data_IF_607733343943
#
_entry.id   IF_607733343943
#
_cell.length_a   1.000
_cell.length_b   1.000
_cell.length_c   1.000
_cell.angle_alpha   90.00
_cell.angle_beta   90.00
_cell.angle_gamma   90.00
#
_symmetry.space_group_name_H-M   'P 1'
#
loop_
_entity.id
_entity.type
_entity.pdbx_description
1 polymer ?
#
# COMPACT_ATOMS: atom_id res chain seq x y z
N UNK A 1 43.07 -47.74 9.74
CA UNK A 1 43.77 -47.70 11.11
C UNK A 1 44.65 -48.55 11.47
N UNK A 2 45.38 -48.91 11.86
CA UNK A 2 45.58 -50.03 12.63
C UNK A 2 45.76 -49.66 14.02
N UNK A 3 44.63 -50.35 14.85
CA UNK A 3 44.90 -50.04 16.48
C UNK A 3 45.52 -51.11 17.35
N UNK A 4 46.57 -51.13 18.03
CA UNK A 4 47.08 -51.90 19.04
C UNK A 4 45.49 -52.46 19.86
N UNK A 5 44.81 -51.93 19.51
CA UNK A 5 43.67 -52.25 20.68
C UNK A 5 42.23 -53.02 20.08
N UNK A 6 43.04 -52.82 18.39
CA UNK A 6 41.51 -53.57 17.58
C UNK A 6 40.86 -54.71 17.90
N UNK A 7 41.49 -55.84 18.12
CA UNK A 7 40.78 -57.19 19.46
C UNK A 7 39.79 -56.36 20.39
N UNK A 8 40.00 -55.75 20.96
CA UNK A 8 38.80 -55.01 22.19
C UNK A 8 38.08 -53.91 21.80
N UNK A 9 38.24 -53.46 20.40
CA UNK A 9 37.17 -52.60 19.49
C UNK A 9 35.86 -52.86 19.25
N UNK A 10 34.48 -52.16 19.93
CA UNK A 10 32.90 -52.92 20.23
C UNK A 10 32.61 -53.75 20.91
N UNK A 11 33.54 -54.24 22.16
CA UNK A 11 33.32 -55.00 22.67
C UNK A 11 32.97 -54.65 24.03
N UNK A 12 32.86 -55.12 25.01
CA UNK A 12 32.48 -54.84 26.44
C UNK A 12 33.74 -54.61 27.52
N UNK A 13 34.84 -54.96 26.73
CA UNK A 13 36.09 -54.90 27.24
C UNK A 13 36.65 -53.73 28.58
N UNK A 14 36.94 -54.16 29.82
CA UNK A 14 36.99 -52.88 30.39
C UNK A 14 38.72 -52.60 30.61
N UNK A 15 39.13 -52.14 29.76
CA UNK A 15 40.85 -51.30 30.14
C UNK A 15 41.05 -51.48 31.30
N UNK A 16 42.36 -51.93 31.71
CA UNK A 16 43.00 -51.11 33.50
C UNK A 16 43.35 -50.07 32.92
N UNK A 17 43.83 -49.35 34.15
CA UNK A 17 44.90 -47.98 34.33
C UNK A 17 45.55 -47.68 33.16
N UNK A 18 46.46 -48.75 33.41
CA UNK A 18 47.74 -48.89 32.70
C UNK A 18 47.58 -48.93 31.20
N UNK A 19 46.60 -49.57 30.31
CA UNK A 19 45.75 -49.50 29.25
C UNK A 19 45.11 -48.34 29.14
N UNK A 20 44.26 -47.99 29.97
CA UNK A 20 43.69 -46.58 30.01
C UNK A 20 44.81 -45.37 29.57
N UNK A 21 46.30 -45.24 29.77
CA UNK A 21 47.19 -44.65 29.60
C UNK A 21 47.81 -44.68 28.55
N UNK A 22 47.98 -45.58 27.71
CA UNK A 22 48.45 -46.32 26.99
C UNK A 22 47.23 -46.09 25.33
N UNK A 23 45.92 -46.09 25.40
CA UNK A 23 45.19 -45.27 24.76
C UNK A 23 45.13 -44.26 24.79
N UNK A 24 44.46 -43.25 25.15
CA UNK A 24 45.12 -42.08 25.42
C UNK A 24 46.08 -41.55 24.80
N UNK A 25 46.98 -41.73 25.04
CA UNK A 25 47.92 -41.99 23.95
C UNK A 25 48.55 -41.97 22.79
N UNK A 26 47.75 -43.26 22.11
CA UNK A 26 47.43 -43.52 21.00
C UNK A 26 46.16 -42.75 20.37
N UNK A 27 45.56 -41.76 21.02
CA UNK A 27 44.40 -41.51 20.64
C UNK A 27 45.05 -39.58 20.27
N UNK A 28 46.21 -39.56 20.86
CA UNK A 28 46.27 -37.91 20.49
C UNK A 28 46.58 -37.45 19.47
N UNK A 29 47.58 -38.19 18.13
CA UNK A 29 47.64 -38.20 17.10
C UNK A 29 46.40 -37.50 16.23
N UNK A 30 45.31 -38.78 16.80
CA UNK A 30 44.28 -38.89 15.94
C UNK A 30 43.57 -37.78 16.08
N UNK A 31 43.33 -37.15 17.45
CA UNK A 31 42.71 -35.85 17.81
C UNK A 31 43.12 -35.42 17.30
N UNK A 32 44.62 -34.88 16.79
CA UNK A 32 45.15 -33.70 16.42
C UNK A 32 44.82 -33.92 15.09
N UNK A 33 45.12 -34.71 14.52
CA UNK A 33 44.57 -34.71 12.78
C UNK A 33 42.84 -34.71 12.51
N UNK A 34 42.22 -34.95 13.45
CA UNK A 34 40.83 -34.69 13.73
C UNK A 34 40.48 -33.16 13.70
N UNK A 35 41.48 -32.30 14.60
CA UNK A 35 41.25 -30.83 15.02
C UNK A 35 41.84 -30.46 13.52
N UNK A 36 43.07 -30.64 12.86
CA UNK A 36 44.04 -30.47 11.62
C UNK A 36 42.69 -30.01 10.57
N UNK A 37 41.99 -31.63 10.31
CA UNK A 37 40.92 -31.14 9.24
C UNK A 37 39.58 -30.41 9.23
N UNK A 38 39.43 -30.54 10.76
CA UNK A 38 38.61 -29.14 10.83
C UNK A 38 38.38 -28.16 10.86
N UNK A 39 40.76 -27.53 11.09
CA UNK A 39 41.05 -26.13 10.90
C UNK A 39 40.44 -26.33 9.20
N UNK A 40 41.02 -27.11 8.51
CA UNK A 40 41.24 -27.07 7.11
C UNK A 40 40.02 -26.75 6.60
N UNK A 41 38.71 -27.71 7.12
CA UNK A 41 37.35 -27.45 6.53
C UNK A 41 36.92 -25.51 6.30
N UNK A 42 37.28 -25.64 7.68
CA UNK A 42 36.66 -23.80 8.28
C UNK A 42 37.32 -22.98 7.21
N UNK A 43 38.67 -22.89 7.10
CA UNK A 43 39.48 -22.35 6.06
C UNK A 43 38.76 -22.35 4.64
N UNK A 44 38.64 -23.46 4.20
CA UNK A 44 37.71 -24.09 2.59
C UNK A 44 36.51 -23.34 2.48
N UNK A 45 36.07 -23.60 3.92
CA UNK A 45 34.56 -22.60 3.83
C UNK A 45 34.37 -21.56 4.04
N UNK A 46 35.38 -20.98 4.27
CA UNK A 46 35.61 -19.03 4.17
C UNK A 46 36.12 -18.72 2.43
N UNK A 47 36.50 -19.68 2.21
CA UNK A 47 37.57 -19.10 0.82
C UNK A 47 36.27 -19.84 -0.31
N UNK A 48 35.44 -20.42 -0.06
CA UNK A 48 34.33 -20.77 -0.96
C UNK A 48 33.20 -19.63 -0.34
N UNK A 49 33.32 -19.51 0.13
CA UNK A 49 31.77 -17.81 0.45
C UNK A 49 32.89 -16.84 0.05
N UNK A 50 34.39 -16.36 0.42
CA UNK A 50 34.54 -15.19 -0.46
C UNK A 50 34.89 -15.37 -2.19
N UNK A 51 34.90 -16.73 -2.68
CA UNK A 51 34.64 -17.08 -4.21
C UNK A 51 33.44 -16.65 -4.37
N UNK A 52 32.39 -17.10 -3.94
CA UNK A 52 30.93 -17.03 -4.55
C UNK A 52 30.68 -15.70 -4.20
N UNK A 53 30.96 -14.84 -2.78
CA UNK A 53 30.59 -13.39 -2.88
C UNK A 53 31.54 -12.61 -3.90
N UNK A 54 32.46 -13.15 -4.68
CA UNK A 54 33.03 -12.73 -5.83
C UNK A 54 32.25 -13.03 -7.01
N UNK A 55 32.11 -13.81 -7.46
CA UNK A 55 30.95 -14.39 -8.78
C UNK A 55 30.15 -13.47 -8.67
N UNK A 56 29.41 -13.31 -7.58
CA UNK A 56 27.55 -12.92 -7.63
C UNK A 56 27.90 -11.35 -7.76
N UNK A 57 28.86 -10.91 -7.29
CA UNK A 57 29.52 -9.35 -7.17
C UNK A 57 29.57 -9.30 -8.89
N UNK A 58 30.46 -9.85 -9.69
CA UNK A 58 30.46 -9.77 -10.83
C UNK A 58 29.68 -10.17 -11.70
N UNK A 59 28.30 -11.23 -11.32
CA UNK A 59 27.12 -11.69 -12.25
C UNK A 59 26.77 -10.31 -11.89
N UNK A 60 26.27 -9.82 -10.71
CA UNK A 60 25.74 -8.62 -10.57
C UNK A 60 25.96 -6.85 -11.66
N UNK A 61 27.47 -7.07 -11.70
CA UNK A 61 27.93 -6.01 -12.71
C UNK A 61 27.27 -5.96 -13.91
N UNK A 62 27.13 -7.57 -14.46
CA UNK A 62 26.63 -8.10 -16.53
C UNK A 62 25.12 -8.01 -15.57
N UNK A 63 24.64 -7.70 -15.15
CA UNK A 63 23.09 -7.82 -15.04
C UNK A 63 22.50 -7.22 -15.98
N UNK A 64 21.72 -7.68 -16.84
CA UNK A 64 21.04 -7.10 -18.19
C UNK A 64 20.09 -6.06 -17.06
N UNK A 65 19.56 -6.10 -15.78
CA UNK A 65 18.96 -5.21 -15.71
C UNK A 65 20.10 -3.14 -15.31
N UNK A 66 21.15 -3.63 -14.78
CA UNK A 66 22.24 -2.66 -15.28
C UNK A 66 21.93 -1.46 -16.44
N UNK A 67 22.04 -2.76 -17.65
CA UNK A 67 22.04 -1.84 -19.04
C UNK A 67 20.72 -1.47 -19.47
N UNK A 68 19.33 -1.28 -18.77
CA UNK A 68 18.21 -1.14 -19.00
C UNK A 68 18.09 0.48 -19.32
N UNK A 69 17.88 1.02 -20.78
CA UNK A 69 17.90 2.23 -20.92
C UNK A 69 17.18 3.01 -19.26
N UNK A 70 16.91 3.99 -18.80
CA UNK A 70 16.30 4.84 -17.98
C UNK A 70 15.12 4.97 -17.70
N UNK A 71 14.40 5.06 -19.05
CA UNK A 71 13.09 4.97 -19.33
C UNK A 71 12.18 3.77 -19.37
N UNK A 72 12.60 2.72 -20.32
CA UNK A 72 12.31 1.69 -19.93
C UNK A 72 12.32 1.35 -18.75
N UNK A 73 13.37 1.44 -17.43
CA UNK A 73 12.88 1.30 -15.94
C UNK A 73 11.92 2.21 -15.39
N UNK A 74 11.48 3.30 -15.72
CA UNK A 74 10.31 4.10 -15.29
C UNK A 74 9.25 3.19 -15.54
N UNK A 75 8.92 2.78 -17.03
CA UNK A 75 8.11 2.20 -17.59
C UNK A 75 7.85 0.80 -16.70
N UNK A 76 8.59 -0.21 -16.31
CA UNK A 76 7.90 -1.21 -15.28
C UNK A 76 8.64 -0.82 -14.02
N UNK A 77 8.29 0.45 -13.69
CA UNK A 77 8.00 0.63 -11.96
C UNK A 77 6.55 1.30 -12.37
N UNK A 78 6.29 2.21 -13.44
CA UNK A 78 4.93 2.11 -13.19
C UNK A 78 4.15 0.89 -13.74
N UNK A 79 4.54 -0.28 -14.04
CA UNK A 79 3.82 -0.99 -14.65
C UNK A 79 3.53 -2.06 -12.78
N UNK A 80 4.48 -2.06 -11.79
CA UNK A 80 4.78 -2.22 -10.81
C UNK A 80 3.36 -1.54 -9.70
N UNK A 81 3.27 -0.80 -10.35
CA UNK A 81 2.40 -0.12 -9.29
C UNK A 81 0.84 -1.03 -9.11
N UNK A 82 -0.02 -0.91 -8.04
CA UNK A 82 -1.28 -1.54 -7.53
C UNK A 82 -2.34 -0.97 -8.73
N UNK A 83 -3.26 -2.09 -9.59
CA UNK A 83 -4.20 -1.99 -10.79
C UNK A 83 -5.04 -1.45 -10.43
N UNK A 84 -5.82 -1.88 -9.18
CA UNK A 84 -7.23 -2.27 -8.49
C UNK A 84 -7.38 -0.96 -6.77
N UNK A 85 -6.65 -0.26 -6.71
CA UNK A 85 -6.36 0.38 -5.59
C UNK A 85 -5.39 1.53 -5.86
N UNK A 86 -5.47 2.73 -5.38
CA UNK A 86 -4.13 3.65 -4.42
C UNK A 86 -2.93 2.94 -4.10
N UNK A 87 -1.95 3.74 -4.41
CA UNK A 87 -0.41 2.45 -3.61
C UNK A 87 -0.65 3.33 -2.03
N UNK A 88 -0.19 2.25 -1.46
CA UNK A 88 0.22 2.62 0.33
C UNK A 88 1.82 3.02 0.28
N UNK A 89 2.03 3.79 1.83
CA UNK A 89 3.05 4.17 2.09
C UNK A 89 3.54 3.15 2.39
N UNK A 90 3.97 1.74 2.35
CA UNK A 90 4.40 0.19 2.53
C UNK A 90 5.81 0.21 2.15
N UNK A 91 7.03 -0.01 3.11
CA UNK A 91 8.32 -0.45 2.57
C UNK A 91 8.14 -1.60 1.70
N UNK A 92 7.13 -2.17 1.49
CA UNK A 92 7.15 -3.55 1.08
C UNK A 92 6.19 -3.13 -0.48
N UNK A 93 6.03 -1.96 -0.71
CA UNK A 93 5.31 -2.01 -2.06
C UNK A 93 5.83 -1.07 -2.77
N UNK A 94 5.30 -1.11 -4.16
CA UNK A 94 5.63 0.32 -5.28
C UNK A 94 5.03 1.36 -4.62
N UNK A 95 5.59 2.76 -4.71
CA UNK A 95 6.96 3.31 -5.57
C UNK A 95 8.19 2.71 -4.16
N UNK A 96 7.54 2.36 -2.78
CA UNK A 96 8.75 2.37 -1.79
C UNK A 96 9.70 1.37 -2.10
N UNK A 97 9.07 0.05 -2.18
CA UNK A 97 10.07 -0.76 -2.02
C UNK A 97 10.93 -0.73 -3.35
N UNK A 98 10.82 -0.35 -4.99
CA UNK A 98 11.53 0.03 -5.97
C UNK A 98 12.35 0.89 -5.51
N UNK A 99 12.19 1.96 -4.70
CA UNK A 99 13.60 2.77 -4.06
C UNK A 99 14.21 2.16 -2.75
N UNK A 100 14.52 0.81 -2.71
CA UNK A 100 15.46 0.04 -1.81
C UNK A 100 15.95 -0.82 -2.34
N UNK A 101 16.25 -1.16 -3.84
CA UNK A 101 16.60 -2.21 -4.51
C UNK A 101 18.03 -1.81 -4.74
N UNK A 102 18.53 -0.49 -5.40
CA UNK A 102 19.94 -0.09 -5.30
C UNK A 102 20.14 1.64 -5.36
N UNK A 103 21.34 1.81 -5.77
CA UNK A 103 21.19 3.57 -5.65
C UNK A 103 20.48 4.05 -7.02
N UNK A 104 21.13 3.55 -8.02
CA UNK A 104 20.96 3.89 -9.52
C UNK A 104 18.93 3.71 -9.41
N UNK A 105 18.79 3.02 -9.43
CA UNK A 105 16.70 2.47 -8.69
C UNK A 105 16.25 3.97 -7.90
N UNK A 106 16.76 3.80 -7.06
CA UNK A 106 16.14 4.89 -6.35
C UNK A 106 16.67 6.47 -6.99
N UNK A 107 17.18 6.88 -7.60
CA UNK A 107 17.22 8.11 -8.41
C UNK A 107 16.23 7.86 -8.85
N UNK A 108 16.46 6.61 -10.09
CA UNK A 108 14.67 6.87 -10.76
C UNK A 108 13.72 6.96 -10.24
N UNK A 109 13.37 6.14 -9.15
CA UNK A 109 12.16 5.99 -8.47
C UNK A 109 11.73 7.45 -7.91
N UNK A 110 12.55 8.02 -7.53
CA UNK A 110 12.66 9.19 -6.69
C UNK A 110 12.18 10.35 -7.98
N UNK A 111 12.82 10.14 -8.92
CA UNK A 111 12.64 11.61 -9.93
C UNK A 111 11.90 11.20 -11.13
N UNK A 112 10.61 10.16 -10.79
CA UNK A 112 9.49 9.97 -11.91
C UNK A 112 8.31 10.04 -11.13
N UNK A 113 8.23 11.07 -11.29
CA UNK A 113 6.79 11.50 -10.49
C UNK A 113 5.51 11.03 -10.37
N UNK A 114 5.19 10.47 -11.97
CA UNK A 114 4.02 9.07 -12.04
C UNK A 114 3.90 7.87 -11.07
N UNK A 115 4.94 7.90 -10.53
CA UNK A 115 5.22 6.42 -9.59
C UNK A 115 4.59 6.95 -8.23
N UNK A 116 4.61 8.38 -7.90
CA UNK A 116 3.89 8.95 -6.49
C UNK A 116 2.57 9.88 -6.81
N UNK A 117 1.78 9.73 -8.17
CA UNK A 117 0.76 10.12 -8.33
C UNK A 117 -0.68 9.63 -7.63
N UNK A 118 -0.38 8.28 -7.03
CA UNK A 118 -1.39 8.06 -6.13
C UNK A 118 -0.80 7.53 -4.70
N UNK A 119 -2.28 7.83 -3.71
CA UNK A 119 -1.97 7.80 -2.16
C UNK A 119 -3.02 7.14 -1.96
N UNK A 120 -3.24 6.00 -0.90
CA UNK A 120 -4.04 5.93 -0.15
C UNK A 120 -3.88 5.82 1.58
N UNK A 121 -4.66 6.54 2.52
CA UNK A 121 -4.27 7.08 3.65
C UNK A 121 -5.27 6.02 4.79
N UNK A 122 -4.73 5.43 5.24
CA UNK A 122 -6.21 4.78 6.32
C UNK A 122 -6.51 5.78 6.78
N UNK A 123 -7.37 5.90 7.07
CA UNK A 123 -8.16 7.05 8.21
C UNK A 123 -7.63 7.30 9.79
N UNK A 124 -7.06 6.11 10.30
CA UNK A 124 -6.45 5.91 11.40
C UNK A 124 -5.25 6.02 11.78
N UNK A 125 -4.96 6.73 10.77
CA UNK A 125 -3.37 7.08 10.52
C UNK A 125 -3.48 8.47 9.98
N UNK A 126 -4.58 9.00 9.47
CA UNK A 126 -4.43 10.39 9.32
C UNK A 126 -4.06 11.70 10.86
N UNK A 127 -5.15 10.94 11.92
CA UNK A 127 -4.82 11.35 13.71
C UNK A 127 -3.02 11.37 14.17
N UNK A 128 -2.32 10.38 13.48
CA UNK A 128 -0.75 10.61 13.55
C UNK A 128 -0.08 11.29 13.13
N UNK A 129 0.38 12.49 14.09
CA UNK A 129 0.97 13.66 13.66
C UNK A 129 2.76 12.87 12.78
N UNK A 130 3.30 11.86 13.03
CA UNK A 130 4.23 11.97 12.31
C UNK A 130 3.76 11.49 11.09
N UNK A 131 2.78 11.19 10.46
CA UNK A 131 2.22 10.94 8.95
C UNK A 131 2.44 12.01 8.03
N UNK A 132 2.65 13.18 8.61
CA UNK A 132 2.90 14.68 7.99
C UNK A 132 3.93 15.02 6.95
N UNK A 133 4.91 14.65 7.98
CA UNK A 133 6.26 14.65 6.83
C UNK A 133 6.24 13.72 5.91
N UNK A 134 6.06 12.14 5.77
CA UNK A 134 5.99 11.55 4.79
C UNK A 134 4.93 11.72 3.62
N UNK A 135 3.66 12.48 4.11
CA UNK A 135 2.78 12.98 3.40
C UNK A 135 3.39 14.04 2.63
N UNK A 136 3.78 15.24 3.22
CA UNK A 136 4.62 16.05 2.47
C UNK A 136 5.18 15.89 1.35
N UNK A 137 6.02 14.57 1.58
CA UNK A 137 7.76 14.37 0.80
C UNK A 137 6.59 13.35 -0.30
N UNK A 138 5.74 12.59 0.50
CA UNK A 138 5.14 12.02 -0.88
C UNK A 138 4.26 13.02 -2.15
N UNK A 139 3.83 13.74 -1.88
CA UNK A 139 2.85 14.98 -2.35
C UNK A 139 3.87 15.66 -3.46
N UNK A 140 5.31 15.91 -2.65
CA UNK A 140 6.16 16.95 -2.92
C UNK A 140 6.65 16.09 -4.61
N UNK A 141 6.75 14.62 -4.15
CA UNK A 141 7.47 13.64 -5.35
C UNK A 141 6.60 13.87 -6.50
N UNK A 142 5.40 14.24 -6.42
CA UNK A 142 4.63 13.47 -7.11
C UNK A 142 4.31 14.65 -8.46
N UNK A 143 5.10 15.71 -8.15
CA UNK A 143 5.16 17.34 -8.63
C UNK A 143 3.82 17.79 -9.17
N UNK A 144 3.39 17.69 -10.67
CA UNK A 144 2.69 18.37 -10.87
C UNK A 144 1.40 17.14 -12.33
N UNK A 145 1.76 16.02 -11.11
CA UNK A 145 1.13 14.91 -12.32
C UNK A 145 -0.31 14.89 -11.53
N UNK A 146 -1.11 14.69 -12.20
CA UNK A 146 -2.92 13.82 -11.42
C UNK A 146 -2.69 13.63 -9.95
N UNK A 147 -3.38 13.65 -8.80
CA UNK A 147 -3.36 12.95 -8.30
C UNK A 147 -4.72 12.27 -8.22
N UNK A 148 -4.23 10.38 -7.69
CA UNK A 148 -5.30 9.83 -7.39
C UNK A 148 -5.54 9.65 -5.68
N UNK A 149 -6.20 9.89 -4.78
CA UNK A 149 -6.51 10.22 -3.23
C UNK A 149 -7.12 9.22 -2.74
N UNK A 150 -7.08 8.28 -1.71
CA UNK A 150 -8.32 7.54 -0.97
C UNK A 150 -7.99 7.98 0.23
N UNK A 151 -8.99 8.10 1.18
CA UNK A 151 -9.15 8.09 2.73
C UNK A 151 -10.08 7.21 2.97
N UNK A 152 -9.70 6.39 3.87
CA UNK A 152 -10.74 4.95 4.01
C UNK A 152 -10.45 4.70 5.09
N UNK A 153 -11.84 5.29 6.21
CA UNK A 153 -11.53 4.65 7.83
C UNK A 153 -12.40 3.04 7.99
N UNK A 154 -11.96 2.40 8.93
CA UNK A 154 -12.99 1.37 9.20
C UNK A 154 -13.73 1.35 9.99
N UNK A 155 -15.27 0.63 9.96
CA UNK A 155 -16.62 0.48 10.73
C UNK A 155 -16.45 0.40 12.08
N UNK A 156 -15.03 0.23 12.68
CA UNK A 156 -15.35 0.16 14.01
C UNK A 156 -14.22 1.54 14.49
N UNK A 157 -14.79 2.38 14.43
CA UNK A 157 -14.59 4.07 15.52
C UNK A 157 -14.62 4.02 16.48
N UNK A 158 -15.60 2.82 17.51
CA UNK A 158 -15.25 3.11 18.85
C UNK A 158 -14.52 2.81 19.29
N UNK A 159 -13.28 3.11 19.11
CA UNK A 159 -12.09 2.76 20.17
C UNK A 159 -11.15 3.62 19.84
N UNK A 160 -10.86 4.81 19.51
CA UNK A 160 -10.48 6.17 19.81
C UNK A 160 -11.09 7.25 20.16
N UNK A 161 -10.59 7.11 21.35
CA UNK A 161 -11.12 8.25 22.02
C UNK A 161 -10.01 9.07 22.63
N UNK A 162 -8.45 8.94 22.21
CA UNK A 162 -7.34 8.87 22.26
C UNK A 162 -6.86 9.97 21.27
N UNK A 163 -7.56 10.81 20.19
CA UNK A 163 -6.76 11.14 19.21
C UNK A 163 -6.33 12.64 19.41
N UNK A 164 -5.20 13.41 19.08
CA UNK A 164 -5.07 14.62 18.82
C UNK A 164 -5.34 15.55 18.20
N UNK A 165 -6.11 16.69 18.10
CA UNK A 165 -6.47 17.17 16.57
C UNK A 165 -5.96 17.91 15.92
N UNK A 166 -4.54 18.18 16.72
CA UNK A 166 -3.57 19.24 15.60
C UNK A 166 -2.90 17.96 14.75
N UNK A 167 -2.98 17.16 14.81
CA UNK A 167 -2.10 15.96 13.48
C UNK A 167 -2.87 15.79 12.71
N UNK A 168 -3.85 15.77 12.85
CA UNK A 168 -5.16 15.78 11.38
C UNK A 168 -5.36 16.65 10.59
N UNK A 169 -4.99 18.01 11.04
CA UNK A 169 -5.03 19.44 10.39
C UNK A 169 -3.60 19.80 9.44
N UNK A 170 -2.95 19.57 9.77
CA UNK A 170 -1.52 19.60 9.09
C UNK A 170 -1.50 18.05 8.17
N UNK A 171 -1.77 17.21 8.23
CA UNK A 171 -2.04 16.53 6.88
C UNK A 171 -3.60 16.60 6.53
N UNK A 172 -4.08 17.01 6.47
CA UNK A 172 -5.53 17.83 6.10
C UNK A 172 -5.21 18.79 5.14
N UNK A 173 -4.22 19.84 5.95
CA UNK A 173 -3.94 21.15 5.18
C UNK A 173 -2.72 20.99 3.76
N UNK A 174 -1.92 19.91 4.18
CA UNK A 174 -1.20 19.33 3.02
C UNK A 174 -1.70 19.31 2.02
N UNK A 175 -2.88 18.54 2.26
CA UNK A 175 -3.95 17.53 1.26
C UNK A 175 -4.33 18.21 0.06
N UNK A 176 -4.95 19.48 0.88
CA UNK A 176 -5.67 20.56 0.48
C UNK A 176 -4.90 21.56 -0.01
N UNK A 177 -3.61 21.49 0.17
CA UNK A 177 -2.71 22.57 -0.70
C UNK A 177 -2.59 21.94 -2.11
N UNK A 178 -2.85 20.19 -2.20
CA UNK A 178 -2.53 20.16 -3.62
C UNK A 178 -3.57 19.48 -4.44
N UNK A 179 -5.17 19.92 -3.95
CA UNK A 179 -6.58 19.85 -4.41
C UNK A 179 -6.72 20.61 -5.89
N UNK A 180 -5.92 21.05 -6.56
CA UNK A 180 -5.46 21.65 -8.24
C UNK A 180 -5.24 20.71 -9.08
N UNK A 181 -4.51 19.35 -8.57
CA UNK A 181 -4.00 18.59 -8.84
C UNK A 181 -5.39 17.18 -9.00
N UNK A 182 -6.21 17.25 -8.35
CA UNK A 182 -6.78 16.08 -7.83
C UNK A 182 -7.88 15.50 -9.16
N UNK A 183 -7.48 14.09 -9.24
CA UNK A 183 -7.90 13.92 -10.49
C UNK A 183 -9.27 12.63 -10.18
N UNK A 184 -8.74 11.64 -8.98
CA UNK A 184 -9.60 10.83 -8.54
C UNK A 184 -9.56 11.07 -6.82
N UNK A 185 -10.85 10.94 -6.13
CA UNK A 185 -10.73 11.35 -5.14
C UNK A 185 -12.25 10.42 -4.44
N UNK A 186 -11.28 9.29 -2.84
CA UNK A 186 -12.22 8.50 -2.42
C UNK A 186 -12.00 8.74 -1.39
N UNK A 187 -13.57 9.37 -0.16
CA UNK A 187 -13.27 9.52 1.41
C UNK A 187 -14.24 8.61 1.39
N UNK A 188 -14.16 8.22 3.05
CA UNK A 188 -14.71 7.98 4.05
C UNK A 188 -14.91 8.23 5.21
N UNK A 189 -15.82 8.84 5.89
CA UNK A 189 -16.04 9.82 7.22
C UNK A 189 -17.19 9.66 7.72
N UNK A 190 -17.55 9.62 9.06
CA UNK A 190 -18.59 9.65 9.57
C UNK A 190 -19.34 10.67 10.64
N UNK A 191 -18.53 11.46 10.45
CA UNK A 191 -18.73 13.74 10.84
C UNK A 191 -17.79 13.94 11.33
N UNK A 192 -16.49 14.11 11.20
CA UNK A 192 -15.10 14.65 11.15
C UNK A 192 -15.12 15.85 10.52
N UNK A 193 -15.11 17.32 11.34
CA UNK A 193 -14.52 18.46 10.49
C UNK A 193 -13.91 18.63 10.16
N UNK A 194 -12.42 18.47 10.24
CA UNK A 194 -11.08 18.06 9.63
C UNK A 194 -11.63 17.49 8.33
N UNK A 195 -11.96 16.46 7.92
CA UNK A 195 -11.92 15.64 6.57
C UNK A 195 -13.37 16.27 5.76
N UNK A 196 -14.34 16.93 6.40
CA UNK A 196 -15.36 17.97 5.67
C UNK A 196 -14.31 19.13 4.97
N UNK A 197 -13.63 19.45 5.60
CA UNK A 197 -12.85 20.73 4.96
C UNK A 197 -12.24 20.11 3.18
N UNK A 198 -11.64 18.63 3.29
CA UNK A 198 -11.39 18.73 2.27
C UNK A 198 -12.27 18.14 1.20
N UNK A 199 -13.54 18.66 1.56
CA UNK A 199 -14.72 17.95 0.97
C UNK A 199 -15.58 19.39 0.28
N UNK A 200 -14.79 20.34 1.28
CA UNK A 200 -14.93 22.13 0.67
C UNK A 200 -14.17 22.50 0.01
N UNK A 201 -13.73 22.09 -0.50
CA UNK A 201 -12.06 22.47 -1.96
C UNK A 201 -12.35 22.57 -2.87
N UNK A 202 -11.84 23.59 -3.60
CA UNK A 202 -12.00 23.69 -4.77
C UNK A 202 -10.82 23.07 -5.73
N UNK A 203 -11.77 21.68 -6.23
CA UNK A 203 -10.55 20.99 -7.09
C UNK A 203 -11.27 20.88 -8.99
N UNK A 204 -10.52 22.26 -8.74
CA UNK A 204 -10.87 22.05 -10.88
C UNK A 204 -10.86 20.96 -11.94
N UNK A 205 -9.88 19.71 -11.43
CA UNK A 205 -9.22 18.73 -12.21
C UNK A 205 -9.87 17.08 -12.12
N UNK A 206 -11.12 17.62 -10.97
CA UNK A 206 -11.48 16.34 -10.37
C UNK A 206 -12.54 15.93 -11.35
N UNK A 207 -12.32 14.56 -11.76
CA UNK A 207 -12.82 13.77 -12.70
C UNK A 207 -13.32 12.78 -11.50
N UNK A 208 -13.45 12.36 -11.06
CA UNK A 208 -13.79 11.00 -10.28
C UNK A 208 -14.11 11.09 -8.73
N UNK A 209 -15.07 11.23 -7.99
CA UNK A 209 -14.78 11.08 -6.43
C UNK A 209 -15.87 10.08 -6.26
N UNK A 210 -15.67 9.23 -5.10
CA UNK A 210 -16.46 8.43 -4.45
C UNK A 210 -16.57 8.84 -2.92
N UNK A 211 -17.63 8.61 -2.69
CA UNK A 211 -17.90 9.76 -0.58
C UNK A 211 -18.73 8.46 -0.31
N UNK A 212 -18.19 8.09 0.73
CA UNK A 212 -19.42 7.35 2.03
C UNK A 212 -18.93 8.58 3.28
N UNK A 213 -20.31 9.01 3.31
CA UNK A 213 -20.55 9.72 4.64
C UNK A 213 -22.18 10.12 5.03
N UNK A 214 -22.68 10.93 6.22
CA UNK A 214 -23.98 11.16 6.52
C UNK A 214 -23.97 11.82 5.16
N UNK A 215 -25.38 11.70 4.58
CA UNK A 215 -26.49 12.74 3.52
C UNK A 215 -26.11 14.51 3.85
N UNK A 216 -26.46 14.27 4.85
CA UNK A 216 -26.77 15.93 4.83
C UNK A 216 -25.20 16.40 4.88
N UNK A 217 -24.51 16.36 4.91
CA UNK A 217 -23.07 16.54 4.39
C UNK A 217 -22.75 16.42 2.87
N UNK A 218 -22.81 15.57 2.56
CA UNK A 218 -23.02 15.71 1.09
C UNK A 218 -23.61 16.92 0.30
N UNK A 219 -24.52 17.54 0.88
CA UNK A 219 -25.62 18.34 0.24
C UNK A 219 -24.67 19.80 0.07
N UNK A 220 -23.28 20.10 1.56
CA UNK A 220 -22.82 21.52 1.74
C UNK A 220 -20.94 21.09 0.94
N UNK A 221 -21.19 20.05 -0.04
CA UNK A 221 -19.65 19.20 -0.55
C UNK A 221 -19.35 20.07 -1.72
N UNK A 222 -18.41 20.77 -2.22
CA UNK A 222 -18.30 22.10 -3.18
C UNK A 222 -17.37 21.48 -4.10
N UNK A 223 -16.72 19.83 -4.01
CA UNK A 223 -15.96 18.71 -4.56
C UNK A 223 -17.09 18.73 -5.91
N UNK A 224 -17.93 18.24 -4.78
CA UNK A 224 -19.24 17.79 -6.23
C UNK A 224 -19.93 18.87 -7.40
N UNK A 225 -19.79 20.10 -7.13
CA UNK A 225 -20.09 21.19 -8.32
C UNK A 225 -18.48 21.79 -9.14
N UNK A 226 -17.86 20.36 -9.17
CA UNK A 226 -16.64 20.52 -9.88
C UNK A 226 -17.05 20.70 -11.62
N UNK A 227 -16.74 20.99 -12.14
CA UNK A 227 -17.21 21.15 -13.74
C UNK A 227 -16.52 20.11 -14.73
N UNK A 228 -15.34 19.38 -14.01
CA UNK A 228 -14.60 18.20 -14.67
C UNK A 228 -15.58 17.34 -14.17
N UNK A 229 -15.85 17.21 -13.39
CA UNK A 229 -16.60 15.86 -13.09
C UNK A 229 -17.27 15.06 -13.68
N UNK A 230 -16.88 13.67 -13.63
CA UNK A 230 -17.49 12.59 -14.61
C UNK A 230 -18.38 11.57 -13.95
N UNK A 231 -17.65 11.00 -13.14
CA UNK A 231 -17.91 10.04 -12.28
C UNK A 231 -18.57 10.33 -10.45
N UNK A 232 -19.07 9.81 -10.58
CA UNK A 232 -19.39 10.05 -8.61
C UNK A 232 -20.05 8.83 -8.03
N UNK A 233 -19.39 8.11 -7.20
CA UNK A 233 -20.12 6.90 -6.44
C UNK A 233 -20.29 7.48 -4.83
N UNK A 234 -21.45 7.55 -4.74
CA UNK A 234 -22.18 7.96 -3.30
C UNK A 234 -22.43 6.38 -2.37
N UNK A 235 -22.04 6.52 -1.28
CA UNK A 235 -22.38 5.28 -0.49
C UNK A 235 -23.28 5.69 0.74
N UNK A 236 -24.31 5.83 0.59
CA UNK A 236 -25.16 6.59 1.87
C UNK A 236 -25.85 5.38 2.75
N UNK A 237 -25.91 5.52 4.24
CA UNK A 237 -26.30 4.80 4.88
C UNK A 237 -27.99 4.98 5.10
N UNK A 238 -28.57 6.37 4.73
CA UNK A 238 -29.88 6.09 5.13
C UNK A 238 -30.87 7.00 4.47
N UNK A 239 -32.30 6.83 4.07
CA UNK A 239 -33.02 7.59 3.27
C UNK A 239 -33.05 8.47 2.20
N UNK A 240 -32.11 7.52 1.00
CA UNK A 240 -31.61 8.17 0.05
C UNK A 240 -32.39 8.81 -0.95
N UNK A 241 -33.82 8.68 -1.55
CA UNK A 241 -34.28 8.86 -2.65
C UNK A 241 -34.76 10.21 -2.45
N UNK A 242 -35.17 10.83 -1.48
CA UNK A 242 -35.63 12.47 -1.02
C UNK A 242 -34.65 13.20 -1.64
N UNK A 243 -33.35 13.18 -1.46
CA UNK A 243 -31.71 14.14 -1.33
C UNK A 243 -31.01 13.81 -2.85
N UNK A 244 -31.64 12.68 -3.85
CA UNK A 244 -30.78 13.22 -4.66
C UNK A 244 -30.82 14.03 -6.21
N UNK A 245 -32.60 14.49 -5.55
CA UNK A 245 -32.39 15.56 -6.64
C UNK A 245 -31.79 17.00 -6.17
N UNK A 246 -31.22 16.69 -4.79
CA UNK A 246 -30.59 17.96 -4.28
C UNK A 246 -29.29 17.96 -4.34
N UNK A 247 -28.88 16.79 -4.45
CA UNK A 247 -27.48 16.86 -4.16
C UNK A 247 -26.92 17.96 -5.31
N UNK A 248 -25.76 18.56 -4.83
CA UNK A 248 -25.25 19.63 -5.94
C UNK A 248 -23.79 19.22 -6.77
N UNK A 249 -24.59 18.75 -7.92
CA UNK A 249 -24.48 18.09 -8.63
C UNK A 249 -24.32 18.67 -10.41
N UNK A 250 -23.59 18.54 -11.28
CA UNK A 250 -23.63 19.11 -12.50
C UNK A 250 -23.98 17.85 -13.22
N UNK A 251 -25.19 17.59 -12.91
CA UNK A 251 -25.88 16.32 -13.68
C UNK A 251 -25.54 16.03 -15.55
N UNK A 252 -25.73 17.08 -15.67
CA UNK A 252 -25.21 17.03 -17.72
C UNK A 252 -24.19 16.84 -18.22
N UNK A 253 -23.19 16.47 -16.94
CA UNK A 253 -21.64 16.48 -17.41
C UNK A 253 -21.49 14.89 -16.87
N UNK A 254 -21.99 14.05 -16.24
CA UNK A 254 -21.91 12.94 -15.44
C UNK A 254 -22.18 12.05 -16.76
N UNK A 255 -21.00 11.19 -16.50
CA UNK A 255 -20.79 9.74 -17.49
C UNK A 255 -21.44 8.11 -16.97
N UNK A 256 -20.65 8.70 -15.33
CA UNK A 256 -20.97 6.88 -14.28
C UNK A 256 -21.37 7.86 -13.16
N UNK A 257 -22.50 7.08 -12.76
CA UNK A 257 -23.08 7.04 -11.61
C UNK A 257 -23.88 5.77 -10.80
N UNK A 258 -22.61 6.10 -9.83
CA UNK A 258 -23.12 4.67 -8.64
C UNK A 258 -23.57 4.87 -7.29
N UNK A 259 -24.73 4.61 -6.67
CA UNK A 259 -25.31 5.21 -5.57
C UNK A 259 -25.76 3.46 -4.61
N UNK A 260 -24.74 3.13 -4.02
CA UNK A 260 -24.75 2.16 -3.07
C UNK A 260 -25.12 2.11 -2.07
N UNK A 261 -25.62 1.27 -1.11
CA UNK A 261 -25.87 1.55 0.07
C UNK A 261 -25.70 0.58 0.70
N UNK A 262 -25.40 1.18 2.44
CA UNK A 262 -24.57 0.43 3.32
C UNK A 262 -25.15 0.29 4.28
N UNK A 263 -25.28 -0.76 4.99
CA UNK A 263 -26.19 -1.07 6.07
C UNK A 263 -26.40 -2.54 6.54
N UNK A 264 -26.35 -3.42 7.74
CA UNK A 264 -27.15 -4.51 7.82
C UNK A 264 -28.55 -4.54 8.37
N UNK A 265 -29.21 -3.42 7.99
CA UNK A 265 -30.71 -3.55 7.68
C UNK A 265 -30.92 -2.97 5.60
N UNK A 266 -30.99 -4.10 4.76
CA UNK A 266 -30.90 -3.87 3.77
C UNK A 266 -31.95 -3.56 3.07
N UNK A 267 -32.68 -2.32 3.55
CA UNK A 267 -34.63 -1.37 3.51
C UNK A 267 -33.68 -0.46 2.64
N UNK A 268 -34.27 -0.78 1.46
CA UNK A 268 -34.22 0.24 0.76
C UNK A 268 -33.10 0.68 -0.54
N UNK A 269 -33.00 0.02 -1.41
CA UNK A 269 -32.20 0.51 -3.00
C UNK A 269 -32.96 1.51 -3.07
N UNK A 270 -32.21 2.54 -4.48
CA UNK A 270 -33.20 3.29 -4.83
C UNK A 270 -34.45 3.11 -5.49
N UNK A 271 -35.52 3.86 -5.70
CA UNK A 271 -36.67 3.62 -6.16
C UNK A 271 -36.68 3.62 -7.39
N UNK A 272 -37.42 2.86 -8.14
CA UNK A 272 -37.59 3.21 -9.69
C UNK A 272 -37.40 4.09 -9.93
N UNK A 273 -38.46 5.59 -9.50
CA UNK A 273 -39.12 6.82 -9.85
C UNK A 273 -37.74 7.88 -9.78
N UNK A 274 -36.83 7.78 -8.61
CA UNK A 274 -36.06 8.69 -8.87
C UNK A 274 -34.68 7.81 -9.75
N UNK A 275 -34.38 6.80 -9.91
CA UNK A 275 -33.63 6.07 -10.97
C UNK A 275 -34.28 7.01 -12.11
N UNK A 276 -35.39 7.06 -12.34
CA UNK A 276 -35.65 7.08 -14.08
C UNK A 276 -35.49 8.86 -13.88
N UNK A 277 -35.69 9.43 -12.87
CA UNK A 277 -35.01 10.75 -12.59
C UNK A 277 -34.09 11.36 -12.50
N UNK A 278 -33.42 10.44 -12.05
CA UNK A 278 -31.27 10.54 -12.59
C UNK A 278 -30.84 10.38 -14.09
N UNK A 279 -31.68 9.13 -14.55
CA UNK A 279 -31.50 9.05 -16.25
C UNK A 279 -31.74 9.86 -16.85
N UNK A 280 -33.14 10.67 -16.83
CA UNK A 280 -33.56 12.22 -17.51
C UNK A 280 -32.29 13.60 -17.01
N UNK A 281 -31.63 13.35 -16.50
CA UNK A 281 -30.85 14.83 -15.86
C UNK A 281 -29.84 14.37 -16.57
N UNK A 282 -29.46 12.94 -16.72
CA UNK A 282 -28.09 12.72 -16.80
C UNK A 282 -27.82 12.76 -18.68
N UNK A 283 -28.22 13.43 -19.72
CA UNK A 283 -28.11 12.83 -21.33
C UNK A 283 -26.87 12.31 -21.15
N UNK A 284 -25.71 12.32 -20.84
CA UNK A 284 -24.25 12.03 -21.02
C UNK A 284 -23.61 10.38 -20.31
N UNK A 285 -24.71 10.17 -19.32
CA UNK A 285 -24.98 8.55 -19.17
C UNK A 285 -24.22 7.72 -19.79
N UNK A 286 -22.99 6.88 -19.62
CA UNK A 286 -22.73 5.62 -19.95
C UNK A 286 -22.91 3.99 -18.83
N UNK A 287 -22.78 4.94 -17.67
CA UNK A 287 -22.99 3.54 -16.39
C UNK A 287 -23.52 4.06 -15.74
N UNK A 288 -25.00 3.81 -14.90
CA UNK A 288 -25.63 4.05 -14.02
C UNK A 288 -25.41 2.66 -13.30
N UNK A 289 -25.09 2.62 -11.66
CA UNK A 289 -25.06 1.32 -10.80
C UNK A 289 -26.16 1.93 -9.71
N UNK A 290 -26.98 1.28 -9.24
CA UNK A 290 -27.98 1.29 -8.03
C UNK A 290 -27.99 -0.13 -7.71
N UNK A 291 -27.99 -0.44 -6.18
CA UNK A 291 -28.87 -1.41 -5.36
C UNK A 291 -30.23 -0.63 -5.99
N UNK A 292 -30.90 -1.54 -6.25
CA UNK A 292 -32.64 -1.69 -6.53
C UNK A 292 -33.17 -2.04 -5.19
N UNK A 293 -34.40 -1.65 -5.25
CA UNK A 293 -35.68 -1.67 -3.98
C UNK A 293 -36.63 -2.93 -4.53
N UNK A 294 -36.84 -4.22 -4.75
CA UNK A 294 -37.59 -4.73 -4.98
C UNK A 294 -39.13 -4.53 -4.19
N UNK A 295 -39.32 -3.70 -3.50
CA UNK A 295 -40.33 -3.61 -2.92
C UNK A 295 -41.43 -3.01 -3.52
N UNK A 296 -42.28 -3.38 -4.72
CA UNK A 296 -43.14 -2.56 -5.00
C UNK A 296 -44.32 -2.95 -4.19
N UNK A 297 -45.22 -2.21 -3.46
CA UNK A 297 -46.57 -1.47 -2.69
C UNK A 297 -46.68 -0.12 -3.39
#
# INVERSE_FOLDING_TARGET
MTSPFDQYLNTNYAPSDSEVKKIQVHLVPHSLEAARLEALIRDLSDQREKTLAYIDAHQALISPARRLPRDIVQEIFLACLPSHRNTVMSATEAPLILARICSAWRTIALSTPALWASLHLPLEYIFDHSLHAPVTKWLGRSGRCPLSLSIIGSQNLDQWEDCDPGGVDAVVDELVRSSDRWDRVELSFDSEEGLLRLAQVYAPKLVAVKIRCDVSEILRMKLLTTPSLREVSLLIARAFDRFIPQLPLRWDYLTHISFDSTGMYHMEGLSPNVAIHVLNRCPRLVRFKSDVNNNTE
#
